data_IF_269562467923
#
_entry.id   IF_269562467923
#
_cell.length_a   1.000
_cell.length_b   1.000
_cell.length_c   1.000
_cell.angle_alpha   90.00
_cell.angle_beta   90.00
_cell.angle_gamma   90.00
#
_symmetry.space_group_name_H-M   'P 1'
#
loop_
_entity.id
_entity.type
_entity.pdbx_description
1 polymer ?
#
# COMPACT_ATOMS: atom_id res chain seq x y z
N UNK A 1 -17.35 -8.72 1.04
CA UNK A 1 -16.22 -9.49 0.76
C UNK A 1 -16.28 -10.89 1.61
N UNK A 2 -16.33 -12.03 0.88
CA UNK A 2 -16.41 -13.31 1.81
C UNK A 2 -14.29 -13.59 2.30
N UNK A 3 -14.30 -13.75 3.40
CA UNK A 3 -13.22 -13.65 4.47
C UNK A 3 -12.51 -15.04 4.18
N UNK A 4 -11.65 -15.40 4.33
CA UNK A 4 -10.78 -16.65 3.99
C UNK A 4 -10.85 -17.34 5.73
N UNK A 5 -11.36 -18.90 5.49
CA UNK A 5 -11.43 -19.30 6.86
C UNK A 5 -9.95 -19.71 7.63
N UNK A 6 -9.11 -19.14 6.72
CA UNK A 6 -7.78 -19.52 6.99
C UNK A 6 -7.11 -17.79 8.50
N UNK A 7 -8.07 -16.98 7.83
CA UNK A 7 -7.68 -15.85 8.87
C UNK A 7 -6.97 -15.87 10.05
N UNK A 8 -6.21 -15.44 10.40
CA UNK A 8 -5.29 -15.46 11.93
C UNK A 8 -4.88 -14.59 12.41
N UNK A 9 -3.98 -14.24 14.02
CA UNK A 9 -3.18 -13.20 14.10
C UNK A 9 -1.91 -14.12 13.32
N UNK A 10 -0.81 -12.80 13.13
CA UNK A 10 0.61 -13.43 13.44
C UNK A 10 1.11 -14.38 14.38
N UNK A 11 1.95 -15.23 14.08
CA UNK A 11 2.41 -16.04 15.31
C UNK A 11 4.17 -14.98 15.23
N UNK A 12 4.73 -15.75 16.34
CA UNK A 12 6.10 -15.16 16.61
C UNK A 12 7.16 -15.26 15.79
N UNK A 13 7.12 -15.65 14.91
CA UNK A 13 7.58 -16.71 14.02
C UNK A 13 7.81 -15.27 13.11
N UNK A 14 6.54 -15.24 12.42
CA UNK A 14 6.36 -13.85 11.72
C UNK A 14 6.32 -12.61 11.90
N UNK A 15 6.00 -12.60 13.32
CA UNK A 15 6.65 -11.07 13.84
C UNK A 15 8.00 -11.10 13.62
N UNK A 16 8.99 -11.51 14.45
CA UNK A 16 10.30 -11.86 14.27
C UNK A 16 10.86 -11.46 12.74
N UNK A 17 9.95 -12.30 11.86
CA UNK A 17 10.65 -12.17 10.30
C UNK A 17 10.09 -11.26 10.42
N UNK A 18 9.26 -9.71 10.33
CA UNK A 18 8.60 -8.76 9.83
C UNK A 18 9.85 -7.83 10.69
N UNK A 19 10.63 -7.79 12.31
CA UNK A 19 11.28 -7.18 12.48
C UNK A 19 12.69 -7.29 11.84
N UNK A 20 13.16 -9.02 11.45
CA UNK A 20 14.36 -9.18 10.98
C UNK A 20 14.33 -8.91 9.88
N UNK A 21 13.57 -9.25 8.83
CA UNK A 21 13.84 -8.84 7.24
C UNK A 21 12.56 -8.10 6.81
N UNK A 22 12.51 -7.55 7.61
CA UNK A 22 11.17 -6.10 6.84
C UNK A 22 9.75 -6.50 6.33
N UNK A 23 9.54 -7.94 5.85
CA UNK A 23 8.46 -8.17 5.42
C UNK A 23 8.02 -9.15 5.84
N UNK A 24 6.56 -9.38 6.06
CA UNK A 24 5.84 -10.81 5.21
C UNK A 24 4.75 -10.97 4.45
N UNK A 25 4.63 -12.26 3.77
CA UNK A 25 4.17 -12.60 2.60
C UNK A 25 2.92 -13.49 2.65
N UNK A 26 2.26 -13.81 2.54
CA UNK A 26 1.13 -14.70 2.04
C UNK A 26 0.07 -14.94 2.86
N UNK A 27 -0.01 -13.85 3.53
CA UNK A 27 -1.25 -13.53 4.48
C UNK A 27 -2.56 -13.87 3.92
N UNK A 28 -3.45 -14.73 4.47
CA UNK A 28 -4.92 -14.82 3.67
C UNK A 28 -6.01 -13.99 4.28
N UNK A 29 -6.39 -13.56 3.78
CA UNK A 29 -7.53 -12.27 3.73
C UNK A 29 -9.41 -12.50 3.23
N UNK A 30 -9.04 -12.85 1.92
CA UNK A 30 -10.24 -13.25 1.46
C UNK A 30 -10.05 -14.64 0.34
N UNK A 31 -11.53 -15.40 0.66
CA UNK A 31 -11.52 -16.70 -0.10
C UNK A 31 -12.02 -16.21 -1.72
N UNK A 32 -11.57 -17.36 -2.50
CA UNK A 32 -12.23 -17.53 -3.89
C UNK A 32 -13.80 -16.66 -3.90
N UNK A 33 -14.67 -16.76 -3.38
CA UNK A 33 -15.63 -15.92 -3.08
C UNK A 33 -15.32 -14.60 -3.45
N UNK A 34 -15.08 -13.98 -2.22
CA UNK A 34 -14.22 -12.77 -1.97
C UNK A 34 -13.22 -11.90 -2.96
N UNK A 35 -12.35 -12.77 -3.14
CA UNK A 35 -11.83 -12.77 -4.48
C UNK A 35 -12.51 -12.10 -5.70
N UNK A 36 -13.49 -12.66 -6.04
CA UNK A 36 -14.28 -11.96 -6.73
C UNK A 36 -15.08 -10.92 -6.45
N UNK A 37 -15.52 -10.79 -5.20
CA UNK A 37 -16.05 -8.86 -5.00
C UNK A 37 -14.71 -7.99 -4.89
N UNK A 38 -13.52 -8.81 -4.49
CA UNK A 38 -12.39 -7.88 -4.64
C UNK A 38 -11.94 -6.93 -6.00
N UNK A 39 -11.88 -7.58 -7.43
CA UNK A 39 -12.08 -7.88 -8.37
C UNK A 39 -12.78 -6.78 -9.18
N UNK A 40 -14.44 -7.49 -8.63
CA UNK A 40 -15.13 -5.94 -8.86
C UNK A 40 -15.47 -4.72 -8.42
N UNK A 41 -14.79 -4.69 -6.95
CA UNK A 41 -14.64 -3.44 -6.30
C UNK A 41 -13.02 -2.76 -7.09
N UNK A 42 -12.35 -3.48 -7.30
CA UNK A 42 -11.10 -2.88 -8.32
C UNK A 42 -11.94 -2.12 -9.95
N UNK A 43 -12.77 -2.96 -10.60
CA UNK A 43 -13.50 -2.53 -11.71
C UNK A 43 -14.21 -1.44 -11.39
N UNK A 44 -15.00 -1.72 -10.40
CA UNK A 44 -15.82 -0.41 -10.48
C UNK A 44 -14.86 0.61 -10.30
N UNK A 45 -13.90 0.94 -9.12
CA UNK A 45 -13.68 2.03 -8.81
C UNK A 45 -12.86 1.88 -10.04
N UNK A 46 -11.65 1.51 -11.09
CA UNK A 46 -11.01 2.06 -11.94
C UNK A 46 -12.27 2.68 -13.29
N UNK A 47 -13.63 2.20 -13.50
CA UNK A 47 -13.92 2.41 -14.19
C UNK A 47 -14.63 4.10 -13.72
N UNK A 48 -14.63 4.14 -12.74
CA UNK A 48 -15.00 6.02 -11.96
C UNK A 48 -14.23 6.79 -12.70
N UNK A 49 -13.37 6.46 -12.93
CA UNK A 49 -11.34 7.60 -13.25
C UNK A 49 -12.29 7.98 -14.39
N UNK A 50 -12.00 9.40 -14.80
CA UNK A 50 -11.77 10.41 -16.17
C UNK A 50 -10.91 9.65 -17.26
N UNK A 51 -11.35 9.89 -18.50
CA UNK A 51 -10.47 9.70 -19.59
C UNK A 51 -9.39 9.96 -19.69
N UNK A 52 -8.07 9.10 -19.53
CA UNK A 52 -7.00 10.12 -19.38
C UNK A 52 -6.33 9.88 -17.77
N UNK A 53 -6.78 9.71 -16.81
CA UNK A 53 -6.59 9.27 -15.47
C UNK A 53 -5.52 8.15 -15.80
N UNK A 54 -4.55 8.16 -15.39
CA UNK A 54 -3.50 7.00 -14.78
C UNK A 54 -4.06 6.82 -13.47
N UNK A 55 -4.81 5.43 -13.09
CA UNK A 55 -4.78 5.01 -11.90
C UNK A 55 -3.91 5.04 -10.74
N UNK A 56 -2.58 4.73 -11.24
CA UNK A 56 -1.35 4.42 -10.66
C UNK A 56 -0.95 5.67 -10.42
N UNK A 57 -1.48 7.00 -10.66
CA UNK A 57 -1.14 8.69 -10.02
C UNK A 57 -2.27 9.08 -9.56
N UNK A 58 -2.99 8.32 -8.88
CA UNK A 58 -4.35 8.74 -8.26
C UNK A 58 -4.29 8.00 -6.39
N UNK A 59 -4.34 8.72 -5.67
CA UNK A 59 -3.97 8.36 -4.03
C UNK A 59 -5.19 8.50 -3.44
N UNK A 60 -4.99 7.98 -1.99
CA UNK A 60 -6.28 8.56 -1.05
C UNK A 60 -7.80 8.25 -1.29
N UNK A 61 -7.70 6.73 -2.16
CA UNK A 61 -8.96 6.27 -2.57
C UNK A 61 -9.91 6.21 -1.05
N UNK A 62 -9.12 5.98 0.00
CA UNK A 62 -10.05 5.90 1.50
C UNK A 62 -10.69 6.81 1.63
N UNK A 63 -9.90 7.99 1.29
CA UNK A 63 -11.12 9.44 1.54
C UNK A 63 -12.12 9.60 1.02
N UNK A 64 -12.07 9.02 -0.30
CA UNK A 64 -12.90 9.29 -1.82
C UNK A 64 -14.18 8.58 -1.52
N UNK A 65 -14.06 6.98 -1.13
CA UNK A 65 -14.28 6.27 -1.46
C UNK A 65 -15.06 5.55 -0.34
N UNK A 66 -16.26 5.25 -0.19
CA UNK A 66 -16.65 4.52 1.02
C UNK A 66 -16.29 2.81 1.12
N UNK A 67 -16.31 2.39 -0.44
CA UNK A 67 -16.18 1.06 -0.04
C UNK A 67 -14.42 0.78 -0.12
N UNK A 68 -13.72 1.29 -0.63
CA UNK A 68 -12.79 1.59 -0.42
C UNK A 68 -11.88 1.64 1.23
N UNK A 69 -12.83 2.89 1.46
CA UNK A 69 -12.67 2.85 3.33
C UNK A 69 -12.77 1.57 3.59
N UNK A 70 -13.81 0.55 3.51
CA UNK A 70 -14.63 -0.86 4.41
C UNK A 70 -13.35 -1.74 3.88
N UNK A 71 -12.92 -2.00 2.68
CA UNK A 71 -11.75 -2.62 2.01
C UNK A 71 -10.38 -2.33 3.61
N UNK A 72 -10.09 -1.41 3.27
CA UNK A 72 -8.71 -0.81 4.16
C UNK A 72 -9.38 -0.85 6.04
N UNK A 73 -10.48 -1.16 5.75
CA UNK A 73 -11.01 -1.24 7.57
C UNK A 73 -11.78 -2.81 8.01
N UNK A 74 -11.55 -3.77 6.99
CA UNK A 74 -11.79 -4.65 6.98
C UNK A 74 -10.60 -5.71 8.38
N UNK A 75 -11.27 -6.40 9.18
CA UNK A 75 -10.79 -6.74 10.68
C UNK A 75 -9.64 -7.74 10.43
N UNK A 76 -9.76 -8.61 9.87
CA UNK A 76 -8.72 -9.68 9.53
C UNK A 76 -7.62 -8.80 9.02
N UNK A 77 -7.75 -7.64 8.22
CA UNK A 77 -6.23 -7.08 7.22
C UNK A 77 -5.72 -5.95 9.28
N UNK A 78 -6.49 -5.48 9.37
CA UNK A 78 -6.10 -4.81 10.97
C UNK A 78 -5.65 -5.51 12.07
N UNK A 79 -6.15 -6.31 11.95
CA UNK A 79 -5.44 -7.72 12.87
C UNK A 79 -3.86 -8.17 12.58
N UNK A 80 -3.54 -7.72 11.85
CA UNK A 80 -2.30 -8.53 11.67
C UNK A 80 -1.24 -7.43 11.57
N UNK A 81 -1.71 -6.04 11.35
CA UNK A 81 -1.43 -4.50 11.22
C UNK A 81 -1.06 -4.55 12.46
N UNK A 82 -2.17 -4.81 13.68
CA UNK A 82 -2.21 -4.45 15.06
C UNK A 82 -1.46 -5.16 16.04
N UNK A 83 -0.38 -6.57 15.10
CA UNK A 83 -0.19 -7.48 15.67
C UNK A 83 1.55 -6.81 15.37
N UNK A 84 1.75 -5.68 14.52
CA UNK A 84 2.76 -4.99 14.05
C UNK A 84 2.99 -3.42 15.11
N UNK A 85 2.06 -2.91 15.12
CA UNK A 85 1.92 -1.64 15.33
C UNK A 85 1.29 -1.53 16.87
N UNK A 86 0.85 -2.47 17.83
CA UNK A 86 0.15 -2.13 18.39
C UNK A 86 -1.48 -1.84 18.31
N UNK A 87 -2.58 -1.40 19.71
CA UNK A 87 -3.45 -1.40 19.27
C UNK A 87 -3.83 -0.46 18.89
N UNK A 88 -2.86 0.91 18.93
CA UNK A 88 -3.07 2.08 18.64
C UNK A 88 -2.60 2.45 17.17
N UNK A 89 -3.99 2.71 16.39
CA UNK A 89 -2.80 3.34 14.63
C UNK A 89 -4.02 3.56 13.80
N UNK A 90 -3.96 4.41 12.44
CA UNK A 90 -4.44 4.88 11.86
C UNK A 90 -3.75 4.83 10.38
N UNK A 91 -5.29 4.66 9.42
CA UNK A 91 -5.33 5.10 8.22
C UNK A 91 -4.57 5.94 7.40
N UNK A 92 -3.80 6.10 6.40
CA UNK A 92 -3.53 7.58 6.20
C UNK A 92 -3.25 7.58 4.53
N UNK A 93 -3.35 6.21 3.69
CA UNK A 93 -2.74 5.99 2.75
C UNK A 93 -3.78 4.46 1.88
N UNK A 94 -3.94 4.78 0.98
CA UNK A 94 -4.84 3.97 0.23
C UNK A 94 -4.56 4.18 -1.23
N UNK A 95 -4.15 3.35 -2.28
CA UNK A 95 -3.34 3.48 -3.76
C UNK A 95 -3.78 1.77 -4.03
N UNK A 96 -4.10 2.03 -5.56
CA UNK A 96 -3.86 0.96 -6.99
C UNK A 96 -2.95 1.11 -7.25
N UNK A 97 -2.09 -0.01 -7.41
CA UNK A 97 -0.51 -0.33 -8.61
C UNK A 97 -0.84 -1.31 -9.11
N UNK A 98 -1.76 -0.77 -10.25
CA UNK A 98 -2.36 -1.45 -11.68
C UNK A 98 -0.92 -1.77 -12.79
N UNK A 99 -0.61 -3.00 -13.12
CA UNK A 99 -0.14 -3.58 -14.32
C UNK A 99 -1.36 -4.40 -15.45
N UNK A 100 -1.46 -3.57 -16.73
CA UNK A 100 -2.20 -4.69 -17.96
C UNK A 100 -1.31 -5.41 -18.33
N UNK A 101 -1.66 -6.50 -18.99
CA UNK A 101 -0.89 -7.22 -19.70
C UNK A 101 -0.15 -6.45 -20.52
N UNK A 102 1.41 -6.68 -20.80
CA UNK A 102 2.21 -6.29 -21.69
C UNK A 102 2.45 -5.08 -21.18
N UNK A 103 2.30 -4.30 -20.42
CA UNK A 103 2.26 -3.04 -19.66
C UNK A 103 3.97 -2.67 -19.40
N UNK A 104 4.49 -1.65 -19.63
CA UNK A 104 5.97 -0.80 -19.71
C UNK A 104 6.17 -0.44 -18.65
N UNK A 105 5.30 -0.20 -17.51
CA UNK A 105 5.36 0.61 -16.43
C UNK A 105 6.44 0.11 -15.28
N UNK A 106 6.94 0.68 -14.71
CA UNK A 106 8.36 0.09 -13.74
C UNK A 106 7.85 1.02 -12.75
N UNK A 107 7.88 0.36 -11.37
CA UNK A 107 8.69 0.76 -9.87
C UNK A 107 9.97 0.52 -10.11
N UNK A 108 10.55 1.54 -9.69
CA UNK A 108 12.28 1.80 -9.67
C UNK A 108 12.43 0.91 -7.58
N UNK A 109 13.54 0.81 -7.46
CA UNK A 109 14.02 0.60 -6.27
C UNK A 109 13.61 1.81 -5.31
N UNK A 110 13.22 1.61 -4.56
CA UNK A 110 12.89 2.78 -3.75
C UNK A 110 12.79 2.23 -2.50
N UNK A 111 12.46 3.21 -1.20
CA UNK A 111 12.44 3.10 0.05
C UNK A 111 10.48 4.11 -0.38
N UNK A 112 9.65 3.74 0.45
CA UNK A 112 8.72 4.00 1.24
C UNK A 112 8.42 5.38 1.83
N UNK A 113 9.22 5.38 2.45
CA UNK A 113 9.54 6.20 3.88
C UNK A 113 10.32 7.36 3.19
N UNK A 114 11.37 7.38 2.33
CA UNK A 114 11.91 8.91 1.43
C UNK A 114 10.99 9.91 1.13
N UNK A 115 9.47 9.05 0.81
CA UNK A 115 8.41 10.34 -0.35
C UNK A 115 7.78 11.04 0.89
N UNK A 116 7.93 10.48 2.30
CA UNK A 116 7.18 10.92 3.29
C UNK A 116 7.67 11.29 4.27
N UNK A 117 7.07 12.88 4.59
CA UNK A 117 7.40 13.99 5.95
C UNK A 117 6.66 13.14 7.51
N UNK A 118 7.11 11.87 7.92
CA UNK A 118 6.21 11.33 8.75
C UNK A 118 7.37 11.11 9.96
N UNK A 119 7.09 11.63 11.03
CA UNK A 119 8.40 11.34 12.46
C UNK A 119 6.93 10.72 13.28
N UNK A 120 8.05 9.53 13.74
CA UNK A 120 8.37 8.50 13.23
C UNK A 120 8.42 8.32 11.88
N UNK A 121 9.65 7.61 11.59
CA UNK A 121 9.43 6.82 10.22
C UNK A 121 8.67 5.64 10.76
N UNK A 122 7.77 5.14 10.71
CA UNK A 122 7.16 3.76 11.76
C UNK A 122 5.96 3.70 10.31
N UNK A 123 5.89 3.06 9.42
CA UNK A 123 4.91 2.78 8.82
C UNK A 123 4.56 1.13 8.63
N UNK A 124 3.46 0.21 8.82
CA UNK A 124 3.28 -0.58 7.81
C UNK A 124 2.44 -0.25 6.58
N UNK A 125 3.00 -1.15 4.92
CA UNK A 125 2.61 -0.85 4.07
C UNK A 125 1.66 -2.36 3.89
N UNK A 126 0.50 -2.30 4.07
CA UNK A 126 -0.42 -3.80 3.57
C UNK A 126 -0.53 -3.64 1.97
N UNK A 127 -0.10 -4.95 1.41
CA UNK A 127 -0.22 -4.82 0.17
C UNK A 127 -0.90 -5.91 -0.48
N UNK A 128 -1.98 -5.96 -1.03
CA UNK A 128 -3.36 -6.60 -1.15
C UNK A 128 -3.71 -7.13 -2.68
N UNK A 129 -3.47 -8.49 -3.09
CA UNK A 129 -3.60 -9.29 -4.11
C UNK A 129 -4.99 -9.21 -4.87
N UNK A 130 -5.23 -8.03 -6.01
CA UNK A 130 -6.25 -8.77 -6.61
C UNK A 130 -6.27 -9.42 -7.61
N UNK A 131 -4.88 -9.94 -7.69
CA UNK A 131 -5.19 -11.19 -8.94
C UNK A 131 -3.70 -11.86 -8.54
N UNK A 132 -3.47 -13.14 -8.56
CA UNK A 132 -2.21 -13.98 -8.55
C UNK A 132 -1.21 -13.04 -8.98
N UNK A 133 0.08 -12.90 -8.17
CA UNK A 133 1.10 -12.11 -8.33
C UNK A 133 2.31 -13.22 -8.50
N UNK A 134 3.17 -13.30 -9.54
CA UNK A 134 4.47 -13.97 -8.87
C UNK A 134 5.64 -13.25 -10.23
N UNK A 135 7.05 -13.84 -10.45
CA UNK A 135 8.08 -13.14 -11.19
C UNK A 135 7.70 -12.95 -12.60
N UNK A 136 6.88 -13.43 -12.81
CA UNK A 136 6.26 -13.80 -14.30
C UNK A 136 5.29 -12.64 -14.95
N UNK A 137 4.61 -11.88 -13.69
CA UNK A 137 3.75 -10.99 -13.93
C UNK A 137 4.33 -10.04 -12.89
N UNK A 138 5.15 -9.60 -12.70
CA UNK A 138 5.56 -8.70 -11.62
C UNK A 138 4.74 -7.97 -10.65
N UNK A 139 5.64 -9.53 -10.01
CA UNK A 139 5.29 -9.32 -8.56
C UNK A 139 6.05 -8.47 -8.15
N UNK A 140 5.65 -7.63 -6.88
CA UNK A 140 7.18 -6.89 -6.31
C UNK A 140 8.33 -7.55 -5.57
N UNK A 141 9.41 -6.90 -5.81
CA UNK A 141 10.60 -7.54 -5.17
C UNK A 141 11.11 -6.83 -4.31
N UNK A 142 11.52 -7.21 -3.18
CA UNK A 142 12.23 -6.60 -1.91
C UNK A 142 13.12 -7.00 -2.25
N UNK A 143 14.35 -6.38 -1.07
CA UNK A 143 15.68 -6.52 -0.64
C UNK A 143 15.43 -7.03 0.83
N UNK A 144 15.78 -8.15 0.93
CA UNK A 144 15.38 -8.59 2.79
C UNK A 144 16.45 -7.65 3.77
N UNK A 145 15.88 -7.70 4.52
CA UNK A 145 16.59 -6.34 5.79
C UNK A 145 17.18 -5.14 5.91
N UNK A 146 16.91 -4.77 4.30
CA UNK A 146 17.05 -3.30 4.05
C UNK A 146 16.75 -2.23 4.52
N UNK A 147 16.05 -2.51 5.16
CA UNK A 147 14.90 -1.59 6.50
C UNK A 147 15.89 -1.23 7.63
N UNK A 148 16.80 -1.99 8.09
CA UNK A 148 17.87 -1.96 8.65
C UNK A 148 18.69 -0.71 8.44
N UNK A 149 19.06 -0.49 7.43
CA UNK A 149 19.80 0.49 6.50
C UNK A 149 19.41 1.65 6.33
N UNK A 150 19.98 2.46 7.14
CA UNK A 150 19.89 4.27 6.79
C UNK A 150 19.98 4.97 5.94
N UNK A 151 20.88 4.17 4.86
CA UNK A 151 22.40 4.75 4.01
C UNK A 151 22.10 4.55 2.73
N UNK A 152 20.36 4.36 1.46
CA UNK A 152 20.52 4.60 0.41
C UNK A 152 20.10 5.48 -0.12
N UNK A 153 21.09 6.32 -0.90
CA UNK A 153 20.68 7.17 -1.52
C UNK A 153 19.87 7.20 -2.88
N UNK A 154 18.41 8.18 -2.40
CA UNK A 154 17.44 8.26 -3.72
C UNK A 154 18.18 9.71 -4.59
N UNK A 155 17.78 9.43 -6.04
CA UNK A 155 18.10 10.63 -6.77
C UNK A 155 16.31 9.99 -7.66
N UNK A 156 16.61 11.64 -8.00
CA UNK A 156 15.09 11.67 -8.98
C UNK A 156 15.01 11.12 -10.56
N UNK A 157 14.40 10.29 -10.75
CA UNK A 157 14.53 10.02 -11.98
C UNK A 157 12.95 10.16 -12.83
N UNK A 158 13.13 10.97 -14.40
CA UNK A 158 11.69 11.56 -14.44
C UNK A 158 11.24 10.45 -16.30
N UNK A 159 11.60 9.34 -15.80
CA UNK A 159 11.70 8.65 -16.94
C UNK A 159 10.09 8.12 -16.98
N UNK A 160 9.46 8.70 -18.34
CA UNK A 160 8.41 8.38 -18.58
C UNK A 160 7.36 6.74 -18.15
N UNK A 161 8.15 5.79 -18.33
CA UNK A 161 7.89 4.41 -17.95
C UNK A 161 7.82 4.07 -16.60
N UNK A 162 7.82 5.46 -15.58
CA UNK A 162 8.26 4.96 -14.35
C UNK A 162 6.84 5.45 -13.15
N UNK A 163 6.19 4.51 -12.65
CA UNK A 163 5.32 4.67 -11.82
C UNK A 163 5.79 5.86 -10.43
N UNK A 164 6.75 5.86 -10.14
CA UNK A 164 7.48 6.79 -8.87
C UNK A 164 8.91 7.65 -9.50
N UNK A 165 9.25 8.73 -9.01
CA UNK A 165 9.84 9.85 -9.85
C UNK A 165 11.35 9.82 -8.86
N UNK A 166 11.35 8.83 -7.82
CA UNK A 166 12.60 8.81 -6.84
C UNK A 166 13.22 7.09 -7.05
N UNK A 167 14.60 7.28 -7.38
CA UNK A 167 15.17 5.58 -7.19
C UNK A 167 16.33 5.27 -6.93
N UNK A 168 16.73 4.16 -6.14
CA UNK A 168 18.09 3.90 -5.73
C UNK A 168 18.82 2.50 -6.49
N UNK A 169 19.64 3.01 -6.89
CA UNK A 169 20.61 2.73 -8.22
C UNK A 169 20.53 1.68 -7.96
N UNK A 170 21.06 0.45 -9.06
CA UNK A 170 21.57 -0.83 -9.05
C UNK A 170 22.67 -1.41 -8.31
N UNK A 171 23.53 -0.29 -8.24
CA UNK A 171 25.12 -0.81 -7.72
C UNK A 171 24.25 -1.02 -5.97
N UNK A 172 23.91 -0.13 -5.45
CA UNK A 172 23.41 -0.04 -3.65
C UNK A 172 22.88 -1.59 -3.42
N UNK A 173 22.21 -2.59 -4.70
CA UNK A 173 21.14 -3.05 -4.15
C UNK A 173 21.99 -4.79 -3.82
N UNK A 174 21.87 -4.96 -2.63
CA UNK A 174 21.90 -6.23 -2.93
C UNK A 174 21.71 -7.57 -3.41
N UNK A 175 22.06 -8.28 -4.72
CA UNK A 175 21.01 -8.81 -5.26
C UNK A 175 20.73 -10.18 -4.53
N UNK A 176 21.34 -10.62 -3.62
CA UNK A 176 21.31 -12.29 -3.19
C UNK A 176 20.07 -11.88 -2.32
N UNK A 177 19.54 -10.70 -1.50
CA UNK A 177 18.54 -11.21 -0.58
C UNK A 177 17.44 -10.31 -1.76
N UNK A 178 17.48 -10.44 -2.66
CA UNK A 178 16.20 -9.78 -3.82
C UNK A 178 14.96 -11.03 -3.29
N UNK A 179 14.05 -10.94 -2.73
CA UNK A 179 12.74 -12.39 -2.92
C UNK A 179 11.72 -11.60 -3.40
N UNK A 180 11.12 -11.96 -4.17
CA UNK A 180 9.66 -12.02 -4.83
C UNK A 180 8.47 -12.06 -4.40
N UNK A 181 7.47 -10.77 -3.88
CA UNK A 181 6.48 -11.25 -3.08
C UNK A 181 5.31 -12.08 -4.06
N UNK A 182 5.26 -13.05 -4.42
CA UNK A 182 4.38 -13.84 -5.04
C UNK A 182 3.15 -14.41 -3.72
N UNK A 183 2.10 -14.16 -4.54
CA UNK A 183 1.40 -13.95 -3.50
C UNK A 183 -0.28 -14.55 -4.26
N UNK A 184 -1.33 -15.61 -3.41
CA UNK A 184 -2.51 -15.25 -4.46
C UNK A 184 -3.55 -14.10 -3.89
N UNK A 185 -4.64 -14.30 -4.87
CA UNK A 185 -5.54 -13.38 -5.01
C UNK A 185 -5.87 -13.30 -4.07
N UNK A 186 -6.17 -12.26 -2.97
CA UNK A 186 -7.11 -12.14 -1.80
C UNK A 186 -6.17 -12.32 -0.55
N UNK A 187 -4.68 -12.74 -1.01
CA UNK A 187 -3.58 -12.76 -0.03
C UNK A 187 -3.15 -10.68 -0.26
N UNK A 188 -2.24 -11.02 1.02
CA UNK A 188 -1.45 -9.95 1.14
C UNK A 188 -0.33 -10.10 1.78
N UNK A 189 0.38 -9.23 1.62
CA UNK A 189 1.63 -9.00 2.13
C UNK A 189 2.00 -7.61 3.13
N UNK A 190 3.01 -7.23 3.77
CA UNK A 190 3.06 -6.55 5.04
C UNK A 190 4.94 -6.67 4.82
N UNK A 191 5.07 -4.81 4.49
CA UNK A 191 6.13 -4.60 4.79
C UNK A 191 6.68 -2.95 5.42
N UNK A 192 7.98 -2.59 5.92
CA UNK A 192 8.02 -1.89 6.69
C UNK A 192 8.53 -0.62 4.84
N UNK A 193 7.68 0.65 5.59
CA UNK A 193 7.96 2.15 5.00
C UNK A 193 9.72 2.24 4.79
N UNK A 194 10.54 1.52 5.03
CA UNK A 194 11.93 1.47 4.94
C UNK A 194 12.78 0.46 4.15
N UNK A 195 11.68 -1.18 3.59
CA UNK A 195 12.14 -2.11 3.17
C UNK A 195 12.15 -1.49 1.48
N UNK A 196 14.10 -1.71 0.83
CA UNK A 196 13.89 -1.23 -0.30
C UNK A 196 12.78 -2.15 -0.90
N UNK A 197 12.44 -1.71 -2.07
CA UNK A 197 11.27 -2.97 -2.82
C UNK A 197 10.92 -2.06 -4.01
N UNK A 198 10.32 -2.85 -5.57
CA UNK A 198 10.28 -2.33 -6.36
C UNK A 198 9.27 -3.35 -7.41
N UNK A 199 9.34 -2.57 -8.94
CA UNK A 199 8.56 -4.14 -9.29
C UNK A 199 8.82 -3.56 -11.21
N UNK A 200 9.31 -4.95 -11.95
CA UNK A 200 9.60 -4.52 -13.18
C UNK A 200 8.29 -4.74 -13.89
N UNK A 201 9.00 -4.44 -15.24
CA UNK A 201 7.85 -4.11 -16.40
C UNK A 201 7.09 -5.66 -16.45
N UNK A 202 5.55 -5.44 -16.84
CA UNK A 202 4.42 -6.97 -16.90
C UNK A 202 4.64 -7.64 -18.29
N UNK A 203 5.50 -8.34 -18.53
CA UNK A 203 5.57 -9.42 -19.81
C UNK A 203 4.64 -10.34 -20.15
N UNK A 204 4.08 -10.81 -19.01
CA UNK A 204 2.86 -11.58 -18.76
C UNK A 204 1.52 -11.23 -19.95
N UNK A 205 0.70 -12.37 -20.11
CA UNK A 205 -0.68 -12.12 -20.67
C UNK A 205 -1.62 -11.94 -19.63
N UNK A 206 -1.31 -11.63 -18.14
CA UNK A 206 -1.84 -11.79 -16.84
C UNK A 206 -2.32 -10.29 -16.34
N UNK A 207 -2.90 -9.94 -15.95
CA UNK A 207 -3.00 -8.29 -15.33
C UNK A 207 -2.69 -8.67 -14.22
N UNK A 208 -2.12 -7.60 -13.28
CA UNK A 208 -1.63 -7.76 -12.22
C UNK A 208 -2.27 -6.54 -11.47
N UNK A 209 -2.32 -6.64 -10.08
CA UNK A 209 -3.34 -5.58 -9.31
C UNK A 209 -3.18 -5.26 -7.74
N UNK A 210 -1.78 -4.43 -7.22
CA UNK A 210 -2.37 -4.43 -6.18
C UNK A 210 -2.88 -3.41 -5.35
N UNK A 211 -3.40 -3.42 -4.19
CA UNK A 211 -4.12 -2.39 -3.28
C UNK A 211 -3.46 -2.18 -1.72
N UNK A 212 -2.36 -0.90 -2.17
CA UNK A 212 -1.74 -0.47 -1.34
C UNK A 212 -2.48 0.15 0.27
N UNK A 213 -2.31 -0.09 1.23
CA UNK A 213 -3.22 0.79 3.10
C UNK A 213 -1.86 0.22 3.67
N UNK A 214 -1.51 1.84 3.70
CA UNK A 214 -0.80 2.37 4.74
C UNK A 214 -1.14 2.97 5.97
N UNK A 215 -0.84 2.13 7.35
CA UNK A 215 -0.92 2.12 8.25
C UNK A 215 0.44 2.89 9.81
N UNK A 216 -0.01 3.51 10.60
CA UNK A 216 0.89 4.08 11.47
C UNK A 216 0.61 4.02 12.89
N UNK A 217 1.24 4.00 13.67
CA UNK A 217 0.85 4.17 15.16
C UNK A 217 0.67 5.36 15.73
N UNK A 218 0.37 5.55 15.82
CA UNK A 218 -0.50 7.29 16.96
C UNK A 218 0.29 7.78 17.38
N UNK A 219 1.70 7.38 17.43
CA UNK A 219 2.96 8.67 17.97
C UNK A 219 2.85 9.21 16.39
N UNK A 220 2.92 8.43 15.46
CA UNK A 220 3.38 8.97 13.98
C UNK A 220 3.08 10.34 13.87
N UNK A 221 3.34 11.47 13.27
CA UNK A 221 3.07 12.60 13.09
C UNK A 221 3.74 12.76 11.81
N UNK A 222 3.03 13.73 10.77
CA UNK A 222 3.48 13.68 9.57
C UNK A 222 4.06 15.46 9.48
N UNK A 223 4.90 16.31 9.00
CA UNK A 223 5.15 17.39 8.80
C UNK A 223 4.57 18.14 7.58
N UNK A 224 3.42 18.82 8.12
CA UNK A 224 2.56 19.47 7.36
C UNK A 224 2.79 20.30 6.44
N UNK A 225 4.07 21.30 7.07
CA UNK A 225 4.64 22.22 5.72
C UNK A 225 4.90 21.54 4.71
N UNK A 226 5.68 20.33 4.84
CA UNK A 226 5.89 19.87 3.31
C UNK A 226 4.70 18.88 2.83
N UNK A 227 4.13 18.36 4.01
CA UNK A 227 2.46 17.49 3.42
C UNK A 227 1.21 18.00 3.77
N UNK A 228 0.96 19.35 3.56
CA UNK A 228 -0.42 19.62 3.79
C UNK A 228 -2.00 19.08 3.56
N UNK A 229 -1.89 18.27 2.94
CA UNK A 229 -3.17 17.76 2.10
C UNK A 229 -3.03 15.87 3.59
N UNK A 230 -2.01 16.18 3.60
CA UNK A 230 -2.46 15.38 4.95
C UNK A 230 -3.16 14.91 6.20
N UNK A 231 -4.01 13.67 6.20
CA UNK A 231 -5.06 13.63 6.97
C UNK A 231 -5.25 12.18 7.56
N UNK A 232 -5.49 11.63 8.53
CA UNK A 232 -5.46 9.91 9.00
C UNK A 232 -6.99 9.84 9.39
N UNK A 233 -7.06 8.64 9.33
CA UNK A 233 -8.84 8.05 9.90
C UNK A 233 -8.37 6.84 10.66
N UNK A 234 -9.04 6.53 11.65
CA UNK A 234 -8.58 5.60 12.67
C UNK A 234 -8.77 4.59 12.35
N UNK A 235 -7.69 3.53 12.81
CA UNK A 235 -7.95 2.27 11.85
C UNK A 235 -8.43 1.35 13.68
N UNK A 236 -7.61 1.35 14.57
CA UNK A 236 -8.18 0.79 15.75
C UNK A 236 -7.36 1.95 16.85
N UNK A 237 -8.04 1.35 18.34
CA UNK A 237 -7.92 2.53 19.40
C UNK A 237 -8.53 3.95 19.82
N UNK A 238 -8.46 4.08 20.59
CA UNK A 238 -9.23 5.46 21.04
C UNK A 238 -8.34 6.36 21.59
N UNK A 239 -7.58 6.61 20.98
CA UNK A 239 -6.42 7.81 21.98
C UNK A 239 -6.23 9.11 20.93
N UNK A 240 -6.21 9.62 21.68
CA UNK A 240 -5.50 11.25 20.66
C UNK A 240 -5.05 11.41 19.79
N UNK A 241 -5.54 11.11 18.58
CA UNK A 241 -5.22 11.12 17.12
C UNK A 241 -4.33 12.96 16.87
N UNK A 242 -4.62 13.72 18.33
CA UNK A 242 -4.10 15.00 18.12
C UNK A 242 -3.10 15.77 17.05
N UNK A 243 -2.30 14.46 16.98
CA UNK A 243 -0.90 14.27 15.93
C UNK A 243 -1.16 15.43 14.78
N UNK A 244 -2.20 14.65 13.97
CA UNK A 244 -2.62 14.79 12.54
C UNK A 244 -3.90 15.01 12.42
N UNK A 245 -4.30 15.90 11.35
CA UNK A 245 -5.31 16.09 11.22
C UNK A 245 -6.28 14.61 10.84
N UNK A 246 -7.91 14.89 11.08
CA UNK A 246 -8.56 13.48 10.63
C UNK A 246 -9.18 14.12 9.70
N UNK A 247 -9.35 12.96 8.65
CA UNK A 247 -10.37 13.19 7.59
C UNK A 247 -11.41 12.36 7.81
N UNK A 248 -13.20 12.88 7.71
CA UNK A 248 -14.01 12.39 7.89
C UNK A 248 -13.97 10.99 6.94
N UNK A 249 -14.90 9.45 7.52
CA UNK A 249 -15.08 8.88 6.93
C UNK A 249 -16.24 9.13 5.93
N UNK A 250 -15.95 8.83 4.48
CA UNK A 250 -16.95 8.50 3.08
C UNK A 250 -18.16 8.36 3.38
N UNK A 251 -19.19 8.90 2.78
CA UNK A 251 -20.29 8.34 2.91
C UNK A 251 -21.11 8.25 2.13
N UNK A 252 -20.22 7.56 0.82
CA UNK A 252 -20.49 7.27 -0.29
C UNK A 252 -19.12 7.30 -1.71
N UNK A 253 -19.05 7.36 -2.67
CA UNK A 253 -18.24 7.39 -3.76
C UNK A 253 -17.75 8.23 -4.28
N UNK A 254 -16.99 9.19 -3.89
CA UNK A 254 -16.08 10.12 -5.18
C UNK A 254 -14.90 9.26 -5.75
N UNK A 255 -14.27 10.17 -6.73
CA UNK A 255 -13.13 9.68 -7.33
C UNK A 255 -11.72 10.07 -7.28
N UNK A 256 -10.97 9.88 -6.85
CA UNK A 256 -9.09 10.67 -6.37
C UNK A 256 -8.55 10.64 -8.21
N UNK A 257 -8.63 11.89 -8.85
CA UNK A 257 -8.23 12.42 -10.13
C UNK A 257 -6.45 12.80 -10.00
N UNK A 258 -5.61 12.13 -9.20
CA UNK A 258 -4.42 12.79 -9.03
C UNK A 258 -3.95 12.54 -7.58
N UNK A 259 -3.33 12.17 -7.39
CA UNK A 259 -2.28 12.41 -6.02
C UNK A 259 -2.64 13.71 -4.92
N UNK A 260 -2.93 13.06 -4.09
CA UNK A 260 -2.59 14.12 -2.81
C UNK A 260 -3.74 15.55 -2.90
N UNK A 261 -4.57 14.90 -2.69
CA UNK A 261 -5.89 15.85 -2.63
C UNK A 261 -6.63 15.79 -1.10
N UNK A 262 -7.02 16.79 -0.87
CA UNK A 262 -7.58 16.82 0.66
C UNK A 262 -9.40 16.24 0.71
N UNK A 263 -9.04 15.79 1.99
CA UNK A 263 -10.73 14.92 1.70
C UNK A 263 -11.97 15.69 1.19
N UNK A 264 -12.40 17.19 1.64
CA UNK A 264 -13.09 18.17 1.09
C UNK A 264 -13.09 18.28 -0.12
N UNK A 265 -12.14 17.98 -0.94
CA UNK A 265 -12.85 18.15 -2.30
C UNK A 265 -13.11 16.98 -2.80
N UNK A 266 -13.88 15.60 -2.00
CA UNK A 266 -14.82 14.81 -2.16
C UNK A 266 -16.07 14.51 -1.28
N UNK A 267 -16.07 15.75 -0.36
CA UNK A 267 -17.58 15.63 0.32
C UNK A 267 -18.43 16.21 -0.35
N UNK A 268 -18.71 16.98 -1.50
CA UNK A 268 -19.28 17.09 -2.77
C UNK A 268 -19.92 16.00 -2.73
N UNK A 269 -19.29 15.21 -3.28
CA UNK A 269 -19.44 14.19 -4.10
C UNK A 269 -20.47 12.71 -3.29
N UNK A 270 -20.12 12.97 -1.65
CA UNK A 270 -20.84 12.02 -1.12
C UNK A 270 -21.53 12.33 0.37
#
# INVERSE_FOLDING_TARGET
MEISKLVRRLNDNEISQYEDKGYIKGLPVFSQGGVKDLQKLFLDLSNRLPAGVNINKTNMWHKASKKFYDLAHTPAILDYVEDLLGPNFFLWGGQFFYKAAKSKGVVPWHQDSQYWPLNPSNSVTVWLAVYDTDKSNSAMKIVSESHKTKRFLHKINDDKNYDLNQEVSNDQIDKEKIVYMNLKAGEISLHSDALLHGSDANHSNNPRCGITLRYSPSNVKADLSEWPFFSVQIARGETNHSLNPIAPIPRGEATPVKGFQFHHEFESEW
#
